data_IF_434638069508
#
_entry.id   IF_434638069508
#
_cell.length_a   1.000
_cell.length_b   1.000
_cell.length_c   1.000
_cell.angle_alpha   90.00
_cell.angle_beta   90.00
_cell.angle_gamma   90.00
#
_symmetry.space_group_name_H-M   'P 1'
#
loop_
_entity.id
_entity.type
_entity.pdbx_description
1 polymer ?
#
# COMPACT_ATOMS: atom_id res chain seq x y z
N UNK A 1 6.35 13.34 -12.89
CA UNK A 1 6.14 13.21 -14.20
C UNK A 1 5.01 13.65 -14.33
N UNK A 2 4.66 14.42 -15.39
CA UNK A 2 3.10 15.19 -15.39
C UNK A 2 1.61 14.20 -15.54
N UNK A 3 2.03 12.84 -16.01
CA UNK A 3 1.51 12.07 -16.34
C UNK A 3 1.15 11.12 -14.54
N UNK A 4 1.70 11.90 -13.80
CA UNK A 4 1.72 11.55 -12.30
C UNK A 4 1.32 12.61 -11.42
N UNK A 5 0.94 13.53 -11.94
CA UNK A 5 0.62 15.14 -11.30
C UNK A 5 1.55 15.50 -10.53
N UNK A 6 2.52 16.06 -11.33
CA UNK A 6 4.04 16.17 -10.38
C UNK A 6 4.64 14.87 -9.39
N UNK A 7 4.44 13.90 -9.40
CA UNK A 7 4.46 12.65 -8.12
C UNK A 7 6.01 11.68 -9.01
N UNK A 8 6.96 11.17 -8.54
CA UNK A 8 7.86 10.39 -8.95
C UNK A 8 6.83 8.66 -8.80
N UNK A 9 7.85 8.05 -9.50
CA UNK A 9 7.36 6.22 -9.65
C UNK A 9 7.94 6.09 -7.74
N UNK A 10 9.15 6.55 -7.03
CA UNK A 10 9.52 6.42 -6.07
C UNK A 10 9.05 6.82 -4.77
N UNK A 11 7.94 8.03 -5.52
CA UNK A 11 7.24 8.29 -4.54
C UNK A 11 6.31 7.45 -3.72
N UNK A 12 5.69 6.63 -5.03
CA UNK A 12 4.49 5.83 -4.92
C UNK A 12 4.64 4.82 -4.45
N UNK A 13 5.96 4.13 -4.61
CA UNK A 13 6.57 3.12 -3.88
C UNK A 13 6.91 3.21 -2.59
N UNK A 14 7.37 4.43 -1.87
CA UNK A 14 7.41 4.65 -1.28
C UNK A 14 6.39 4.80 -0.18
N UNK A 15 5.43 5.34 -0.68
CA UNK A 15 4.26 5.33 -0.10
C UNK A 15 3.60 4.40 0.40
N UNK A 16 3.12 3.25 -0.75
CA UNK A 16 2.84 2.12 -0.38
C UNK A 16 4.13 1.25 0.76
N UNK A 17 5.24 1.15 0.91
CA UNK A 17 5.54 0.70 1.91
C UNK A 17 5.68 1.07 3.56
N UNK A 18 5.33 2.67 3.10
CA UNK A 18 5.26 3.21 4.77
C UNK A 18 3.81 2.63 4.98
N UNK A 19 3.01 2.40 4.26
CA UNK A 19 1.37 2.07 4.57
C UNK A 19 1.77 0.79 4.89
N UNK A 20 2.32 -0.08 4.92
CA UNK A 20 2.63 -1.56 5.47
C UNK A 20 3.45 -1.61 6.49
N UNK A 21 4.17 -0.67 6.52
CA UNK A 21 5.30 -0.05 7.88
C UNK A 21 3.83 0.25 9.05
N UNK A 22 3.37 0.94 8.75
CA UNK A 22 2.13 1.90 9.46
C UNK A 22 1.60 0.17 10.34
N UNK A 23 1.04 -0.97 9.67
CA UNK A 23 0.26 -2.32 10.30
C UNK A 23 1.53 -2.63 11.07
N UNK A 24 2.17 -3.10 10.29
CA UNK A 24 3.47 -3.41 11.35
C UNK A 24 3.83 -3.22 12.61
N UNK A 25 3.82 -1.27 12.67
CA UNK A 25 4.12 -0.49 13.85
C UNK A 25 2.71 -0.73 14.61
N UNK A 26 1.24 -1.01 13.74
CA UNK A 26 0.03 -0.61 14.75
C UNK A 26 -0.08 -2.19 15.36
N UNK A 27 0.13 -3.50 14.50
CA UNK A 27 0.36 -5.09 15.61
C UNK A 27 0.89 -4.58 16.71
N UNK A 28 2.30 -3.61 16.71
CA UNK A 28 2.52 -3.67 17.78
C UNK A 28 1.78 -2.43 18.89
N UNK A 29 1.50 -1.27 18.59
CA UNK A 29 0.86 -0.67 19.79
C UNK A 29 -0.56 -0.56 19.53
N UNK A 30 -0.95 -1.04 19.05
CA UNK A 30 -2.68 -1.28 18.93
C UNK A 30 -3.45 -0.32 18.20
N UNK A 31 -2.32 0.49 17.42
CA UNK A 31 -3.24 1.79 17.37
C UNK A 31 -2.17 2.35 15.43
N UNK A 32 -3.33 2.46 14.38
CA UNK A 32 -2.26 3.10 12.95
C UNK A 32 -3.13 3.98 12.81
N UNK A 33 -1.90 4.80 12.33
CA UNK A 33 -1.96 6.72 11.93
C UNK A 33 -1.37 6.48 10.21
N UNK A 34 -1.93 6.59 9.37
CA UNK A 34 -1.55 6.44 8.08
C UNK A 34 -1.49 7.81 7.30
N UNK A 35 -2.31 9.21 8.19
CA UNK A 35 -1.45 10.66 7.75
C UNK A 35 -0.33 10.73 8.70
N UNK A 36 0.47 9.90 9.88
CA UNK A 36 1.21 10.16 10.69
C UNK A 36 2.51 9.17 10.53
N UNK A 37 2.43 8.62 9.01
CA UNK A 37 3.15 7.24 8.71
C UNK A 37 4.29 8.29 8.49
N UNK A 38 5.98 7.51 8.72
CA UNK A 38 7.38 7.98 8.80
C UNK A 38 7.58 8.16 7.70
N UNK A 39 7.89 9.64 7.18
CA UNK A 39 8.45 9.42 5.59
C UNK A 39 9.87 9.02 5.43
N UNK A 40 10.02 8.17 4.43
CA UNK A 40 11.62 7.57 4.70
C UNK A 40 12.08 7.71 3.01
N UNK A 41 12.89 8.76 2.96
CA UNK A 41 12.93 9.74 1.58
C UNK A 41 14.73 8.85 0.71
N UNK A 42 14.88 7.48 1.99
CA UNK A 42 15.78 6.66 1.37
C UNK A 42 15.30 5.26 0.30
N UNK A 43 14.22 5.33 0.83
CA UNK A 43 12.89 4.24 -0.14
C UNK A 43 12.89 5.16 -1.28
N UNK A 44 12.35 6.25 -1.32
CA UNK A 44 11.95 6.81 -2.55
C UNK A 44 13.12 6.89 -3.86
N UNK A 45 14.44 7.04 -3.00
CA UNK A 45 16.01 7.41 -3.97
C UNK A 45 16.34 6.11 -4.52
N UNK A 46 16.44 5.14 -3.58
CA UNK A 46 17.13 4.02 -3.20
C UNK A 46 16.22 3.02 -3.86
N UNK A 47 16.08 2.48 -5.22
CA UNK A 47 15.37 1.06 -5.51
C UNK A 47 15.71 -0.54 -5.04
N UNK A 48 17.37 -0.23 -4.33
CA UNK A 48 17.70 -1.55 -3.61
C UNK A 48 17.17 -1.29 -2.63
N UNK A 49 17.21 0.22 -1.32
CA UNK A 49 16.65 -0.06 -0.11
C UNK A 49 15.15 -0.28 -0.44
N UNK A 50 14.44 0.42 -1.12
CA UNK A 50 13.19 -0.15 -1.53
C UNK A 50 12.74 -1.90 -1.29
N UNK A 51 13.92 -2.56 -2.04
CA UNK A 51 13.42 -3.69 -2.61
C UNK A 51 14.21 -4.49 -1.10
N UNK A 52 14.85 -4.20 -0.33
CA UNK A 52 15.57 -4.73 1.14
C UNK A 52 14.25 -4.43 1.94
N UNK A 53 13.31 -3.40 1.66
CA UNK A 53 12.06 -3.01 3.10
C UNK A 53 10.89 -3.89 2.32
N UNK A 54 11.30 -4.37 1.15
CA UNK A 54 9.73 -5.37 0.68
C UNK A 54 9.85 -6.79 1.34
N UNK A 55 11.50 -6.90 1.30
CA UNK A 55 11.88 -8.41 1.68
C UNK A 55 11.35 -8.66 3.19
N UNK A 56 11.84 -7.22 3.82
CA UNK A 56 11.53 -7.38 4.89
C UNK A 56 9.95 -7.42 5.88
N UNK A 57 9.05 -6.38 4.68
CA UNK A 57 7.86 -7.01 5.12
C UNK A 57 7.06 -8.31 4.59
N UNK A 58 7.64 -8.97 3.81
CA UNK A 58 7.06 -9.75 3.17
C UNK A 58 7.57 -11.21 4.27
N UNK A 59 8.56 -11.14 4.35
CA UNK A 59 9.08 -12.24 5.81
C UNK A 59 8.20 -12.00 7.13
N UNK A 60 7.71 -10.77 7.53
CA UNK A 60 7.21 -10.40 8.83
C UNK A 60 5.88 -10.49 8.70
N UNK A 61 5.13 -10.23 7.22
CA UNK A 61 3.72 -10.84 6.92
C UNK A 61 3.36 -12.33 7.45
N UNK A 62 4.49 -13.33 6.24
CA UNK A 62 5.16 -14.59 6.91
C UNK A 62 4.83 -15.42 7.88
N UNK A 63 5.55 -15.00 8.83
CA UNK A 63 5.25 -15.07 10.49
C UNK A 63 3.97 -15.28 10.96
N UNK A 64 2.56 -15.52 9.95
CA UNK A 64 1.35 -15.77 10.61
C UNK A 64 1.39 -14.72 12.22
N UNK A 65 0.28 -13.66 12.27
CA UNK A 65 -0.08 -13.37 13.15
C UNK A 65 -1.31 -13.26 13.27
N UNK A 66 -1.40 -13.38 14.45
CA UNK A 66 -2.96 -13.38 15.13
C UNK A 66 -3.93 -12.42 14.97
N UNK A 67 -5.22 -12.30 14.29
CA UNK A 67 -6.05 -11.11 14.05
C UNK A 67 -6.07 -10.40 15.34
N UNK A 68 -5.11 -9.39 15.61
CA UNK A 68 -5.74 -8.38 16.80
C UNK A 68 -6.49 -6.76 16.33
N UNK A 69 -7.30 -7.40 17.22
CA UNK A 69 -8.00 -5.77 17.37
C UNK A 69 -6.88 -4.27 17.67
N UNK A 70 -7.26 -3.28 16.62
CA UNK A 70 -6.70 -2.25 16.34
C UNK A 70 -7.60 -0.95 16.38
N UNK A 71 -6.97 0.09 16.91
CA UNK A 71 -7.81 1.38 16.65
C UNK A 71 -7.26 2.12 14.97
N UNK A 72 -7.69 2.53 14.22
CA UNK A 72 -7.63 3.48 13.13
C UNK A 72 -7.65 4.43 13.55
N UNK A 73 -6.80 5.51 13.53
CA UNK A 73 -6.82 7.18 13.67
C UNK A 73 -6.48 7.97 12.72
N UNK A 74 -7.03 8.77 12.43
CA UNK A 74 -7.14 9.82 11.19
C UNK A 74 -7.00 11.26 11.83
N UNK A 75 -6.66 11.51 10.79
CA UNK A 75 -6.45 13.69 10.98
C UNK A 75 -7.04 14.31 10.24
N UNK A 76 -8.14 13.66 10.54
CA UNK A 76 -9.40 14.25 9.49
C UNK A 76 -10.76 15.09 10.15
N UNK A 77 -9.97 16.16 10.23
CA UNK A 77 -10.62 17.46 10.84
C UNK A 77 -11.62 18.24 9.74
N UNK A 78 -12.72 17.42 9.92
CA UNK A 78 -14.32 18.83 8.87
C UNK A 78 -14.64 19.00 9.84
N UNK A 79 -14.07 20.80 10.36
CA UNK A 79 -14.94 21.37 11.24
C UNK A 79 -14.69 21.54 12.73
N UNK A 80 -15.31 21.72 13.46
CA UNK A 80 -15.39 21.52 14.97
C UNK A 80 -15.42 19.95 15.61
N UNK A 81 -16.05 18.89 14.39
CA UNK A 81 -16.25 17.43 14.99
C UNK A 81 -14.98 16.82 14.95
N UNK A 82 -14.38 17.08 15.90
CA UNK A 82 -13.18 15.86 16.16
C UNK A 82 -13.85 14.30 15.98
N UNK A 83 -13.39 14.13 15.01
CA UNK A 83 -13.40 12.12 15.31
C UNK A 83 -12.79 11.58 16.32
N UNK A 84 -12.62 12.39 17.23
CA UNK A 84 -11.62 11.88 18.31
C UNK A 84 -11.43 10.72 19.13
N UNK A 85 -12.23 9.81 18.81
CA UNK A 85 -12.60 8.20 18.72
C UNK A 85 -11.93 7.72 17.99
N UNK A 86 -11.12 7.15 17.70
CA UNK A 86 -10.76 6.52 16.56
C UNK A 86 -11.62 5.02 15.93
N UNK A 87 -11.32 4.74 15.02
CA UNK A 87 -12.37 4.06 14.72
C UNK A 87 -11.41 2.39 14.69
N UNK A 88 -12.70 1.58 15.34
CA UNK A 88 -12.61 0.23 15.27
C UNK A 88 -12.00 -0.80 14.20
N UNK A 89 -11.28 -1.42 14.34
CA UNK A 89 -10.48 -2.18 13.09
C UNK A 89 -9.68 -3.35 13.65
N UNK A 90 -9.24 -4.00 12.69
CA UNK A 90 -8.59 -5.73 13.28
C UNK A 90 -7.02 -5.31 12.15
N UNK A 91 -6.34 -6.50 12.54
CA UNK A 91 -5.00 -6.59 12.07
C UNK A 91 -5.50 -7.25 10.25
N UNK A 92 -6.02 -7.90 10.25
CA UNK A 92 -6.53 -8.49 9.15
C UNK A 92 -7.21 -7.39 8.34
N UNK A 93 -7.80 -6.32 8.55
CA UNK A 93 -8.62 -5.30 7.79
C UNK A 93 -7.64 -4.39 7.61
N UNK A 94 -6.75 -4.09 8.32
CA UNK A 94 -5.73 -3.16 7.68
C UNK A 94 -4.69 -3.40 6.65
N UNK A 95 -4.48 -4.75 7.16
CA UNK A 95 -3.22 -5.73 5.91
C UNK A 95 -4.30 -5.60 4.73
N UNK A 96 -5.64 -5.78 4.33
CA UNK A 96 -6.23 -5.97 3.19
C UNK A 96 -6.05 -4.72 2.46
N UNK A 97 -6.88 -3.29 3.55
CA UNK A 97 -6.29 -2.17 3.49
C UNK A 97 -5.19 -1.80 2.32
N UNK A 98 -4.15 -2.13 3.40
CA UNK A 98 -2.24 -1.70 2.45
C UNK A 98 -2.32 -2.45 1.19
N UNK A 99 -2.68 -3.90 1.24
CA UNK A 99 -2.94 -4.48 -0.67
C UNK A 99 -3.71 -3.72 -1.35
N UNK A 100 -4.96 -3.72 -0.62
CA UNK A 100 -5.64 -3.17 -1.94
C UNK A 100 -5.29 -1.59 -2.76
N UNK A 101 -4.68 -1.05 -1.64
CA UNK A 101 -4.01 0.54 -1.66
C UNK A 101 -3.05 0.44 -2.50
N UNK A 102 -1.93 -0.88 -2.47
CA UNK A 102 -0.99 -0.97 -3.26
C UNK A 102 -1.29 -1.34 -4.38
N UNK A 103 -2.48 -2.34 -4.77
CA UNK A 103 -3.24 -2.33 -5.97
C UNK A 103 -3.07 -1.12 -7.02
N UNK A 104 -3.62 -0.16 -5.78
CA UNK A 104 -4.17 0.68 -6.76
C UNK A 104 -3.09 1.64 -7.04
N UNK A 105 -1.94 2.45 -6.41
CA UNK A 105 -0.61 2.47 -6.60
C UNK A 105 0.31 1.85 -8.19
N UNK A 106 -0.28 0.66 -7.69
CA UNK A 106 0.57 -0.51 -9.34
C UNK A 106 0.18 -0.09 -10.37
N UNK A 107 -1.62 -0.15 -9.91
CA UNK A 107 -1.86 0.41 -11.66
C UNK A 107 -1.59 1.93 -11.99
N UNK A 108 -1.62 2.81 -11.12
CA UNK A 108 -1.11 4.51 -11.32
C UNK A 108 0.70 4.32 -12.42
N UNK A 109 1.43 3.10 -11.37
CA UNK A 109 2.95 3.10 -11.78
C UNK A 109 2.93 2.60 -13.08
N UNK A 110 1.75 1.07 -13.61
CA UNK A 110 1.34 0.89 -14.72
C UNK A 110 1.62 1.98 -15.77
N UNK A 111 0.66 2.79 -15.60
CA UNK A 111 0.36 4.03 -16.50
C UNK A 111 1.48 4.73 -16.64
N UNK A 112 1.97 5.42 -15.78
CA UNK A 112 3.07 5.90 -16.07
C UNK A 112 4.90 5.27 -16.65
N UNK A 113 5.05 3.74 -16.63
CA UNK A 113 5.88 2.72 -16.99
C UNK A 113 5.44 2.70 -18.33
N UNK A 114 4.20 2.13 -18.91
CA UNK A 114 4.24 2.04 -20.37
C UNK A 114 3.85 3.09 -21.21
N UNK A 115 3.75 4.87 -20.45
CA UNK A 115 3.74 5.57 -21.47
C UNK A 115 5.03 6.17 -21.49
N UNK A 116 5.62 5.95 -20.18
CA UNK A 116 7.04 6.77 -20.71
C UNK A 116 8.79 5.61 -20.89
N UNK A 117 8.34 4.43 -20.77
CA UNK A 117 8.90 3.23 -21.54
C UNK A 117 8.42 2.14 -22.20
N UNK A 118 7.85 2.40 -22.73
CA UNK A 118 7.16 1.40 -23.76
C UNK A 118 7.57 0.26 -24.53
N UNK A 119 9.08 0.00 -24.31
CA UNK A 119 9.82 -1.24 -24.72
C UNK A 119 9.99 -2.37 -23.22
N UNK A 120 9.63 -1.52 -22.07
CA UNK A 120 9.67 -2.29 -20.36
C UNK A 120 8.33 -2.97 -20.64
N UNK A 121 8.08 -4.50 -20.33
CA UNK A 121 7.40 -4.87 -20.38
C UNK A 121 6.76 -5.40 -18.65
N UNK A 122 5.70 -5.01 -18.37
CA UNK A 122 5.52 -5.42 -16.82
C UNK A 122 4.85 -6.48 -17.17
N UNK A 123 4.33 -7.40 -15.67
CA UNK A 123 3.97 -8.61 -15.42
C UNK A 123 2.16 -8.06 -16.47
N UNK A 124 1.51 -8.88 -16.54
CA UNK A 124 0.13 -8.99 -17.16
C UNK A 124 -1.00 -8.02 -15.70
N UNK A 125 -0.82 -8.74 -15.05
CA UNK A 125 -1.77 -8.57 -13.39
C UNK A 125 -1.26 -6.92 -12.90
N UNK A 126 -0.12 -7.07 -12.76
CA UNK A 126 0.50 -5.57 -12.32
C UNK A 126 -0.50 -4.67 -12.00
N UNK A 127 -0.48 -4.22 -10.89
CA UNK A 127 -1.77 -3.49 -10.67
C UNK A 127 -3.32 -3.71 -10.91
N UNK A 128 -3.77 -5.21 -11.12
CA UNK A 128 -4.76 -5.31 -11.07
C UNK A 128 -5.49 -6.28 -10.07
N UNK A 129 -6.70 -6.10 -9.60
CA UNK A 129 -7.35 -6.71 -7.92
C UNK A 129 -7.07 -8.12 -8.49
N UNK A 130 -6.75 -9.12 -7.16
CA UNK A 130 -7.02 -10.44 -7.48
C UNK A 130 -8.63 -10.70 -7.64
N UNK A 131 -9.41 -9.72 -7.34
CA UNK A 131 -10.83 -10.15 -7.54
C UNK A 131 -11.12 -10.43 -9.14
N UNK A 132 -10.55 -9.08 -9.75
CA UNK A 132 -10.86 -9.31 -11.63
C UNK A 132 -9.84 -10.66 -12.02
N UNK A 133 -8.71 -10.22 -11.36
CA UNK A 133 -7.81 -11.84 -12.01
C UNK A 133 -8.45 -13.02 -11.96
N UNK A 134 -9.68 -13.46 -10.97
CA UNK A 134 -10.48 -14.29 -10.60
C UNK A 134 -11.62 -14.75 -11.50
N UNK A 135 -11.88 -12.96 -11.68
CA UNK A 135 -13.14 -12.99 -12.55
C UNK A 135 -12.68 -13.23 -13.78
N UNK A 136 -11.63 -13.38 -14.51
CA UNK A 136 -11.23 -13.35 -15.66
C UNK A 136 -11.11 -14.41 -16.18
N UNK A 137 -10.04 -14.97 -15.26
CA UNK A 137 -9.91 -16.73 -15.44
C UNK A 137 -10.56 -17.93 -15.18
N UNK A 138 -12.21 -17.19 -14.35
CA UNK A 138 -13.09 -18.03 -14.09
C UNK A 138 -14.41 -17.77 -15.86
N UNK A 139 -14.17 -17.09 -15.80
CA UNK A 139 -14.54 -16.27 -17.63
C UNK A 139 -14.42 -17.10 -18.47
N UNK A 140 -12.90 -17.47 -18.27
CA UNK A 140 -12.50 -18.62 -20.16
C UNK A 140 -12.41 -19.61 -19.77
N UNK A 141 -12.97 -19.81 -18.37
CA UNK A 141 -13.05 -21.85 -17.95
C UNK A 141 -14.33 -22.24 -18.96
N UNK A 142 -15.49 -20.96 -19.35
CA UNK A 142 -16.94 -21.28 -19.73
C UNK A 142 -17.00 -21.44 -21.29
#
# INVERSE_FOLDING_TARGET
MDILSGASIGMHFRHVIEFFDCVVDGVSNGMINYDLRKRNGVIEQDPLAASRRILELRNWIQEQHEDKALELQSDMCEGDTFLGSGVRSSYNRELIYAIEHAIHHMAIIKIAVINSFPDLQLEPNFGVAFSTVRYRESACAQ
#
